data_IF_442780603037
#
_entry.id   IF_442780603037
#
_cell.length_a   1.000
_cell.length_b   1.000
_cell.length_c   1.000
_cell.angle_alpha   90.00
_cell.angle_beta   90.00
_cell.angle_gamma   90.00
#
_symmetry.space_group_name_H-M   'P 1'
#
loop_
_entity.id
_entity.type
_entity.pdbx_description
1 polymer ?
#
# COMPACT_ATOMS: atom_id res chain seq x y z
N UNK A 1 -24.04 9.04 14.30
CA UNK A 1 -25.07 9.11 13.65
C UNK A 1 -24.63 9.55 12.11
N UNK A 2 -24.54 11.24 12.20
CA UNK A 2 -24.02 11.84 11.08
C UNK A 2 -22.99 10.99 9.98
N UNK A 3 -21.55 10.45 11.08
CA UNK A 3 -20.99 9.77 10.45
C UNK A 3 -21.23 8.31 9.78
N UNK A 4 -21.98 8.00 10.40
CA UNK A 4 -22.28 6.19 9.94
C UNK A 4 -23.38 7.02 8.58
N UNK A 5 -24.12 7.80 8.67
CA UNK A 5 -24.87 7.99 7.78
C UNK A 5 -24.16 8.62 5.90
N UNK A 6 -22.95 9.40 6.15
CA UNK A 6 -22.03 9.30 5.28
C UNK A 6 -20.97 7.77 4.76
N UNK A 7 -21.38 7.04 5.87
CA UNK A 7 -20.78 5.94 5.27
C UNK A 7 -22.00 5.14 4.38
N UNK A 8 -22.95 5.32 4.95
CA UNK A 8 -24.69 4.75 4.41
C UNK A 8 -24.25 5.17 3.30
N UNK A 9 -24.35 6.59 3.08
CA UNK A 9 -25.17 7.24 1.92
C UNK A 9 -23.65 7.04 0.50
N UNK A 10 -22.68 6.25 1.03
CA UNK A 10 -21.98 6.17 -0.25
C UNK A 10 -22.64 4.69 -1.27
N UNK A 11 -22.33 5.37 -2.65
CA UNK A 11 -22.33 4.06 -4.15
C UNK A 11 -21.90 3.12 -3.58
N UNK A 12 -22.72 2.07 -3.84
CA UNK A 12 -21.92 0.64 -3.11
C UNK A 12 -20.33 0.21 -4.12
N UNK A 13 -20.03 1.02 -4.88
CA UNK A 13 -18.58 0.50 -5.45
C UNK A 13 -17.65 1.54 -5.09
N UNK A 14 -18.35 2.68 -4.36
CA UNK A 14 -17.14 3.45 -3.84
C UNK A 14 -16.64 2.36 -1.98
N UNK A 15 -18.35 1.83 -1.52
CA UNK A 15 -17.53 1.23 0.00
C UNK A 15 -16.48 0.21 0.18
N UNK A 16 -16.20 -0.82 -1.07
CA UNK A 16 -15.24 -1.06 -0.46
C UNK A 16 -13.83 -0.52 -0.66
N UNK A 17 -13.43 0.81 -1.52
CA UNK A 17 -12.37 1.49 -1.85
C UNK A 17 -12.25 2.09 -0.57
N UNK A 18 -13.11 2.90 0.20
CA UNK A 18 -13.28 3.28 1.61
C UNK A 18 -13.30 2.84 2.40
N UNK A 19 -13.53 1.37 3.09
CA UNK A 19 -13.47 0.11 4.04
C UNK A 19 -11.57 0.12 4.28
N UNK A 20 -11.30 -0.05 2.28
CA UNK A 20 -10.14 -0.20 2.48
C UNK A 20 -8.96 0.81 3.03
N UNK A 21 -9.67 2.52 3.20
CA UNK A 21 -8.82 2.97 4.13
C UNK A 21 -8.56 2.67 5.62
N UNK A 22 -9.53 1.88 6.07
CA UNK A 22 -8.79 1.13 7.55
C UNK A 22 -7.77 0.24 7.54
N UNK A 23 -7.25 0.22 6.47
CA UNK A 23 -5.84 -0.83 6.22
C UNK A 23 -4.91 0.23 7.26
N UNK A 24 -4.68 1.28 6.73
CA UNK A 24 -3.97 2.07 7.50
C UNK A 24 -4.16 2.56 8.97
N UNK A 25 -2.77 3.35 9.59
CA UNK A 25 -3.14 2.88 11.18
C UNK A 25 -3.50 4.71 11.22
N UNK A 26 -3.53 5.21 12.63
CA UNK A 26 -4.29 6.06 12.73
C UNK A 26 -3.34 7.06 12.51
N UNK A 27 -3.63 8.96 12.32
CA UNK A 27 -2.73 9.47 11.63
C UNK A 27 -1.72 8.80 10.56
N UNK A 28 -1.86 8.06 9.81
CA UNK A 28 -0.78 7.93 8.86
C UNK A 28 -1.20 8.58 7.56
N UNK A 29 -0.46 9.30 6.86
CA UNK A 29 -0.39 10.25 5.57
C UNK A 29 -0.62 9.16 4.53
N UNK A 30 -1.74 9.39 3.54
CA UNK A 30 -2.11 8.26 2.98
C UNK A 30 -1.99 8.52 1.23
N UNK A 31 -0.94 8.21 0.34
CA UNK A 31 -0.63 9.02 -1.23
C UNK A 31 -1.72 8.70 -1.73
N UNK A 32 -2.98 9.39 -2.33
CA UNK A 32 -3.46 9.15 -3.78
C UNK A 32 -3.52 7.91 -4.91
N UNK A 33 -1.65 8.22 -5.46
CA UNK A 33 -1.16 7.56 -6.30
C UNK A 33 -1.10 5.88 -6.13
N UNK A 34 -0.03 5.63 -4.68
CA UNK A 34 -0.34 4.59 -4.48
C UNK A 34 -1.40 3.87 -3.81
N UNK A 35 -2.46 4.20 -3.23
CA UNK A 35 -4.09 3.90 -3.15
C UNK A 35 -4.76 3.61 -3.87
N UNK A 36 -4.75 4.46 -4.95
CA UNK A 36 -5.37 3.83 -6.31
C UNK A 36 -4.97 3.17 -6.88
N UNK A 37 -3.57 3.01 -7.08
CA UNK A 37 -2.73 1.35 -7.33
C UNK A 37 -3.35 -0.01 -6.68
N UNK A 38 -3.43 0.50 -5.33
CA UNK A 38 -3.91 -0.69 -4.35
C UNK A 38 -5.33 -1.09 -4.72
N UNK A 39 -6.43 -0.41 -4.74
CA UNK A 39 -7.46 -0.48 -5.16
C UNK A 39 -7.70 -1.16 -6.82
N UNK A 40 -6.87 -0.74 -7.37
CA UNK A 40 -7.07 -1.52 -9.15
C UNK A 40 -6.21 -2.93 -8.61
N UNK A 41 -5.31 -3.17 -8.09
CA UNK A 41 -4.97 -4.31 -7.99
C UNK A 41 -6.04 -5.20 -7.02
N UNK A 42 -6.39 -4.46 -6.29
CA UNK A 42 -7.66 -5.26 -5.06
C UNK A 42 -8.87 -5.76 -5.93
N UNK A 43 -9.37 -5.04 -7.63
CA UNK A 43 -10.17 -5.24 -8.23
C UNK A 43 -11.43 -4.06 -7.96
N UNK A 44 -10.83 -3.26 -7.39
CA UNK A 44 -12.20 -2.58 -6.59
C UNK A 44 -12.39 -1.88 -7.70
N UNK A 45 -11.41 -0.84 -8.24
CA UNK A 45 -12.06 -0.04 -9.59
C UNK A 45 -12.15 -0.94 -10.84
N UNK A 46 -13.21 -0.60 -11.68
CA UNK A 46 -13.61 -1.42 -13.15
C UNK A 46 -13.73 -0.49 -13.95
N UNK A 47 -12.97 -0.99 -15.17
CA UNK A 47 -12.83 0.21 -16.05
C UNK A 47 -14.35 1.06 -16.92
N UNK A 48 -14.50 2.53 -16.85
CA UNK A 48 -15.26 2.77 -17.61
C UNK A 48 -15.62 3.51 -18.60
N UNK A 49 -16.38 3.70 -19.87
CA UNK A 49 -16.45 3.45 -20.66
C UNK A 49 -15.57 4.77 -21.16
N UNK A 50 -14.64 5.22 -21.89
CA UNK A 50 -13.46 6.24 -22.25
C UNK A 50 -12.44 6.86 -20.85
N UNK A 51 -12.61 5.48 -20.01
CA UNK A 51 -11.67 6.06 -18.50
C UNK A 51 -10.64 4.93 -18.50
N UNK A 52 -9.46 5.37 -17.89
CA UNK A 52 -8.45 4.30 -17.09
C UNK A 52 -9.00 4.03 -16.23
N UNK A 53 -8.74 2.87 -15.86
CA UNK A 53 -9.11 2.38 -14.38
C UNK A 53 -8.13 3.59 -13.24
N UNK A 54 -7.38 4.21 -13.34
CA UNK A 54 -6.48 5.03 -12.79
C UNK A 54 -7.31 6.46 -12.74
N UNK A 55 -7.85 6.57 -13.84
CA UNK A 55 -8.77 7.98 -13.58
C UNK A 55 -10.25 7.74 -12.90
N UNK A 56 -10.92 6.72 -13.12
CA UNK A 56 -11.70 5.92 -12.12
C UNK A 56 -11.20 6.13 -10.89
N UNK A 57 -10.52 5.50 -10.25
CA UNK A 57 -9.74 5.78 -8.90
C UNK A 57 -9.50 6.98 -8.45
N UNK A 58 -8.93 7.83 -9.25
CA UNK A 58 -8.49 8.66 -9.04
C UNK A 58 -9.95 9.71 -8.64
N UNK A 59 -10.94 9.34 -9.60
CA UNK A 59 -12.32 9.96 -9.00
C UNK A 59 -12.91 9.92 -7.88
N UNK A 60 -13.11 8.49 -7.46
CA UNK A 60 -13.00 7.62 -6.10
C UNK A 60 -12.67 8.64 -5.17
N UNK A 61 -11.07 8.26 -5.39
CA UNK A 61 -10.46 9.59 -4.29
C UNK A 61 -11.09 11.09 -3.71
N UNK A 62 -11.29 11.29 -5.21
CA UNK A 62 -12.08 13.16 -5.34
C UNK A 62 -13.26 13.33 -4.11
N UNK A 63 -14.33 11.69 -4.62
CA UNK A 63 -15.70 11.99 -4.28
C UNK A 63 -15.23 11.93 -2.51
N UNK A 64 -14.13 10.75 -1.92
CA UNK A 64 -13.82 11.50 -0.59
C UNK A 64 -13.59 12.58 0.08
N UNK A 65 -13.16 13.47 -0.89
CA UNK A 65 -12.24 14.44 -0.64
C UNK A 65 -13.79 15.16 -0.34
N UNK A 66 -14.57 15.54 -1.52
CA UNK A 66 -15.61 16.37 -1.59
C UNK A 66 -16.90 16.16 -0.64
N UNK A 67 -16.88 15.01 0.00
CA UNK A 67 -17.71 14.45 1.05
C UNK A 67 -17.37 14.59 2.54
N UNK A 68 -15.77 15.39 2.39
CA UNK A 68 -15.37 15.69 4.02
C UNK A 68 -15.07 13.97 4.19
N UNK A 69 -14.94 13.09 4.24
CA UNK A 69 -14.77 11.59 4.68
C UNK A 69 -13.20 11.56 4.99
N UNK A 70 -12.29 12.57 4.30
CA UNK A 70 -10.87 11.90 4.00
C UNK A 70 -10.52 13.77 4.61
N UNK A 71 -9.43 14.07 5.16
CA UNK A 71 -8.82 15.37 5.59
C UNK A 71 -7.35 15.47 4.33
N UNK A 72 -7.67 16.80 3.85
CA UNK A 72 -6.30 16.92 2.66
C UNK A 72 -5.05 16.84 3.26
N UNK A 73 -4.12 16.70 2.97
CA UNK A 73 -2.54 16.92 3.84
C UNK A 73 -1.87 17.65 2.36
N UNK A 74 -2.06 17.46 1.71
CA UNK A 74 -1.08 17.77 0.77
C UNK A 74 -1.91 18.08 -0.74
N UNK A 75 -1.47 19.69 -1.13
CA UNK A 75 -2.49 19.66 -2.25
C UNK A 75 -1.13 20.48 -3.18
N UNK A 76 -0.84 19.98 -4.70
CA UNK A 76 -0.68 20.68 -5.27
C UNK A 76 -0.69 22.24 -5.89
N UNK A 77 0.26 22.04 -6.88
CA UNK A 77 -0.02 23.72 -7.41
C UNK A 77 -1.35 23.48 -8.45
N UNK A 78 -1.81 22.93 -8.78
CA UNK A 78 -3.09 22.71 -9.24
C UNK A 78 -4.64 22.75 -8.83
N UNK A 79 -4.01 23.07 -7.31
CA UNK A 79 -5.12 22.21 -6.15
C UNK A 79 -5.79 21.02 -6.17
N UNK A 80 -4.87 20.21 -6.77
CA UNK A 80 -5.05 18.78 -6.16
C UNK A 80 -5.08 18.02 -5.32
N UNK A 81 -5.18 17.44 -4.36
CA UNK A 81 -5.44 16.87 -3.61
C UNK A 81 -4.54 15.61 -3.78
N UNK A 82 -3.53 15.28 -3.24
CA UNK A 82 -2.11 14.69 -3.71
C UNK A 82 -1.94 13.28 -2.29
N UNK A 83 -2.53 13.82 -1.24
CA UNK A 83 -2.48 12.71 0.15
C UNK A 83 -3.59 13.41 1.28
N UNK A 84 -3.76 12.73 1.47
CA UNK A 84 -4.92 12.94 3.00
C UNK A 84 -4.70 12.09 4.18
N UNK A 85 -5.82 12.16 5.28
CA UNK A 85 -5.78 11.36 6.36
C UNK A 85 -6.81 11.08 6.56
N UNK A 86 -7.16 9.49 7.41
CA UNK A 86 -8.69 10.08 7.48
C UNK A 86 -9.00 10.36 9.14
N UNK A 87 -10.06 11.17 9.20
CA UNK A 87 -10.04 11.95 10.50
C UNK A 87 -10.31 10.54 11.46
N UNK A 88 -10.02 10.83 12.69
CA UNK A 88 -9.78 9.80 13.85
C UNK A 88 -11.22 9.29 13.97
N UNK A 89 -12.69 10.02 14.33
CA UNK A 89 -13.87 9.44 14.56
C UNK A 89 -14.22 8.47 13.18
N UNK A 90 -13.67 9.00 11.81
CA UNK A 90 -14.15 8.34 10.82
C UNK A 90 -13.18 7.51 10.64
N UNK A 91 -12.32 7.05 11.18
CA UNK A 91 -11.76 5.77 11.20
C UNK A 91 -12.12 4.95 12.26
N UNK A 92 -12.18 4.86 12.82
CA UNK A 92 -13.46 4.28 14.25
C UNK A 92 -14.74 3.65 13.39
N UNK A 93 -15.35 4.51 12.75
CA UNK A 93 -16.67 3.50 12.08
C UNK A 93 -16.05 3.14 10.60
N UNK A 94 -15.03 3.13 10.30
CA UNK A 94 -14.77 2.13 8.85
C UNK A 94 -14.08 1.53 9.28
N UNK A 95 -13.30 1.06 10.91
CA UNK A 95 -13.01 -0.36 11.32
C UNK A 95 -13.78 -1.05 11.83
N UNK A 96 -14.83 -0.31 12.61
CA UNK A 96 -15.81 -0.86 13.05
C UNK A 96 -16.84 -1.57 11.58
N UNK A 97 -17.45 -0.80 10.95
CA UNK A 97 -17.61 -1.45 9.68
C UNK A 97 -16.75 -2.57 9.07
N UNK A 98 -15.49 -2.19 8.99
CA UNK A 98 -14.98 -3.59 7.89
C UNK A 98 -14.54 -4.65 9.07
N UNK A 99 -15.16 -4.81 10.21
CA UNK A 99 -14.81 -5.92 10.75
C UNK A 99 -16.47 -6.45 11.00
N UNK A 100 -17.44 -5.79 11.41
CA UNK A 100 -18.77 -6.47 10.78
C UNK A 100 -19.23 -6.82 9.69
N UNK A 101 -18.20 -6.46 8.66
CA UNK A 101 -18.57 -7.10 7.42
C UNK A 101 -17.39 -7.97 6.45
N UNK A 102 -16.24 -8.53 7.57
CA UNK A 102 -15.61 -9.30 7.34
C UNK A 102 -14.38 -8.94 6.40
N UNK A 103 -14.85 -7.53 6.14
CA UNK A 103 -13.79 -6.87 5.72
C UNK A 103 -12.21 -7.03 5.33
N UNK A 104 -11.47 -6.79 6.40
CA UNK A 104 -10.60 -6.70 6.82
C UNK A 104 -10.26 -6.99 8.06
N UNK A 105 -8.59 -7.76 8.51
CA UNK A 105 -8.15 -7.85 9.95
C UNK A 105 -7.27 -7.10 10.42
N UNK A 106 -7.39 -6.90 11.89
CA UNK A 106 -5.73 -6.16 11.91
C UNK A 106 -5.04 -6.75 13.19
N UNK A 107 -3.60 -6.46 13.65
CA UNK A 107 -3.07 -6.34 14.37
C UNK A 107 -2.81 -5.14 15.01
N UNK A 108 -3.10 -4.73 16.64
CA UNK A 108 -2.98 -3.42 16.69
C UNK A 108 -2.09 -3.65 18.09
N UNK A 109 -1.99 -2.23 19.00
CA UNK A 109 -1.41 -2.31 19.89
C UNK A 109 -2.44 -2.61 20.67
N UNK A 110 -1.55 -3.30 21.86
CA UNK A 110 -2.08 -3.75 22.69
C UNK A 110 -2.34 -5.32 22.64
N UNK A 111 -1.60 -6.07 21.74
CA UNK A 111 -2.02 -7.70 21.76
C UNK A 111 -3.45 -7.92 21.23
N UNK A 112 -4.11 -7.27 21.36
CA UNK A 112 -5.58 -7.19 20.99
C UNK A 112 -5.78 -7.75 19.45
N UNK A 113 -5.89 -8.70 18.87
CA UNK A 113 -6.23 -9.63 17.60
C UNK A 113 -7.96 -8.86 17.47
N UNK A 114 -8.00 -8.05 16.74
CA UNK A 114 -8.92 -7.45 15.93
C UNK A 114 -9.29 -8.58 14.33
N UNK A 115 -9.53 -9.61 14.84
CA UNK A 115 -9.48 -10.91 14.07
C UNK A 115 -11.42 -11.42 14.15
N UNK A 116 -12.39 -11.09 13.23
CA UNK A 116 -13.47 -11.58 13.96
C UNK A 116 -13.97 -13.24 13.53
N UNK A 117 -13.59 -13.76 12.16
CA UNK A 117 -13.54 -14.45 10.85
C UNK A 117 -11.95 -15.24 11.24
N UNK A 118 -12.74 -16.77 11.04
CA UNK A 118 -11.60 -17.59 10.15
C UNK A 118 -11.17 -17.44 8.88
N UNK A 119 -11.31 -16.35 7.76
CA UNK A 119 -11.33 -16.06 6.40
C UNK A 119 -11.04 -15.22 6.78
N UNK A 120 -9.32 -14.85 6.51
CA UNK A 120 -9.20 -13.22 6.11
C UNK A 120 -8.63 -12.83 4.59
N UNK A 121 -9.16 -11.97 4.57
CA UNK A 121 -8.90 -11.60 2.97
C UNK A 121 -7.82 -10.31 2.70
N UNK A 122 -7.73 -9.29 3.95
CA UNK A 122 -7.04 -8.31 4.03
C UNK A 122 -6.35 -8.14 5.09
N UNK A 123 -5.12 -8.31 5.06
CA UNK A 123 -4.43 -8.30 6.46
C UNK A 123 -3.50 -6.99 6.82
N UNK A 124 -3.55 -6.06 8.19
CA UNK A 124 -2.75 -5.07 8.34
C UNK A 124 -2.24 -5.53 9.48
N UNK A 125 -0.83 -5.77 9.72
CA UNK A 125 0.07 -5.69 10.87
C UNK A 125 0.73 -4.23 11.60
N UNK A 126 -0.31 -3.78 12.56
CA UNK A 126 0.47 -2.32 12.43
C UNK A 126 1.44 -2.45 14.20
N UNK A 127 1.25 -3.43 14.98
CA UNK A 127 1.99 -3.34 16.43
C UNK A 127 2.93 -4.39 16.33
N UNK A 128 4.41 -3.72 17.06
CA UNK A 128 5.26 -4.78 17.35
C UNK A 128 4.70 -6.06 18.58
N UNK A 129 3.43 -5.57 18.96
CA UNK A 129 3.65 -7.16 20.06
C UNK A 129 2.87 -8.21 19.29
N UNK A 130 2.84 -8.22 18.35
CA UNK A 130 2.36 -9.63 16.95
C UNK A 130 3.16 -10.39 17.44
N UNK A 131 1.83 -11.47 18.35
CA UNK A 131 2.75 -12.57 18.93
C UNK A 131 2.18 -13.60 17.44
N UNK A 132 3.21 -14.40 16.87
CA UNK A 132 3.02 -15.29 15.70
C UNK A 132 2.16 -17.13 15.91
N UNK A 133 2.30 -17.13 17.19
CA UNK A 133 1.44 -18.61 17.90
C UNK A 133 0.36 -18.62 17.76
N UNK A 134 -0.91 -17.86 17.08
CA UNK A 134 -2.27 -18.02 17.66
C UNK A 134 -2.67 -18.68 15.80
N UNK A 135 -2.24 -18.30 14.76
CA UNK A 135 -2.90 -18.53 13.28
C UNK A 135 -2.52 -19.56 12.69
N UNK A 136 -3.70 -20.23 12.41
CA UNK A 136 -3.31 -21.73 11.42
C UNK A 136 -3.10 -21.02 9.77
N UNK A 137 -2.62 -22.05 9.24
CA UNK A 137 -2.17 -21.98 7.84
C UNK A 137 -3.44 -21.70 6.65
N UNK A 138 -4.64 -22.17 7.60
CA UNK A 138 -5.95 -21.90 6.93
C UNK A 138 -6.71 -20.82 6.53
N UNK A 139 -6.45 -20.10 7.74
CA UNK A 139 -7.23 -18.67 7.83
C UNK A 139 -6.48 -17.64 7.27
N UNK A 140 -5.28 -17.65 6.79
CA UNK A 140 -4.37 -16.65 5.79
C UNK A 140 -4.68 -17.68 4.30
N UNK A 141 -4.68 -18.34 3.89
CA UNK A 141 -4.67 -19.04 2.69
C UNK A 141 -5.77 -18.50 1.82
N UNK A 142 -5.99 -17.06 2.21
CA UNK A 142 -7.46 -16.59 1.33
C UNK A 142 -6.68 -15.21 1.22
N UNK A 143 -5.56 -14.52 1.93
CA UNK A 143 -4.99 -12.94 2.11
C UNK A 143 -4.58 -12.39 0.51
N UNK A 144 -5.04 -11.37 0.24
CA UNK A 144 -4.82 -10.78 -0.62
C UNK A 144 -4.30 -9.21 -1.14
N UNK A 145 -4.58 -8.98 0.53
CA UNK A 145 -3.75 -8.06 0.96
C UNK A 145 -3.10 -8.11 2.23
N UNK A 146 -1.63 -7.86 2.15
CA UNK A 146 -0.80 -7.61 3.14
C UNK A 146 -0.15 -6.18 3.56
N UNK A 147 -0.20 -5.53 4.65
CA UNK A 147 0.51 -4.47 4.90
C UNK A 147 0.93 -4.75 5.84
N UNK A 148 2.46 -4.16 6.21
CA UNK A 148 2.47 -4.17 7.54
C UNK A 148 3.34 -2.95 7.96
N UNK A 149 3.14 -2.64 9.43
CA UNK A 149 3.99 -1.41 9.95
C UNK A 149 5.39 -0.91 9.72
N UNK A 150 5.88 -0.34 9.31
CA UNK A 150 7.60 -0.16 9.59
C UNK A 150 8.17 -0.34 11.12
N UNK A 151 7.23 -0.24 12.18
CA UNK A 151 7.92 -0.63 13.40
C UNK A 151 8.06 -2.32 13.65
N UNK A 152 7.10 -3.51 12.80
CA UNK A 152 8.10 -4.50 13.03
C UNK A 152 9.48 -5.10 12.53
N UNK A 153 9.88 -5.38 13.37
CA UNK A 153 11.03 -6.19 13.17
C UNK A 153 11.61 -7.82 12.20
N UNK A 154 10.44 -8.52 12.59
CA UNK A 154 10.34 -9.73 11.88
C UNK A 154 9.73 -9.90 10.92
N UNK A 155 9.71 -10.87 10.20
CA UNK A 155 8.36 -10.95 8.94
C UNK A 155 7.45 -12.36 9.87
N UNK A 156 6.11 -12.43 9.89
CA UNK A 156 5.70 -13.50 10.02
C UNK A 156 5.52 -15.01 9.27
N UNK A 157 5.61 -15.69 10.41
CA UNK A 157 5.98 -16.92 9.81
C UNK A 157 4.69 -17.75 8.73
N UNK A 158 3.93 -17.11 8.91
CA UNK A 158 2.72 -17.90 8.12
C UNK A 158 3.39 -16.68 6.54
N UNK A 159 4.02 -15.90 6.64
CA UNK A 159 4.33 -15.05 5.16
C UNK A 159 4.42 -15.59 3.84
N UNK A 160 4.77 -16.73 3.75
CA UNK A 160 5.39 -17.81 2.63
C UNK A 160 4.08 -18.19 2.29
N UNK A 161 3.09 -18.41 3.16
CA UNK A 161 1.83 -18.76 2.62
C UNK A 161 0.29 -18.38 1.98
N UNK A 162 1.09 -16.96 1.54
CA UNK A 162 0.16 -16.18 0.86
C UNK A 162 -0.42 -16.14 -0.20
N UNK A 163 -0.39 -17.61 -0.63
CA UNK A 163 -0.50 -17.38 -2.20
C UNK A 163 -1.19 -16.79 -3.46
N UNK A 164 -2.25 -16.31 -2.45
CA UNK A 164 -3.12 -15.57 -3.32
C UNK A 164 -3.06 -14.04 -3.13
N UNK A 165 -2.08 -13.72 -2.78
CA UNK A 165 -1.87 -12.13 -2.46
C UNK A 165 -1.84 -11.32 -3.82
N UNK A 166 -2.42 -10.11 -4.00
CA UNK A 166 -2.56 -9.37 -4.76
C UNK A 166 -1.89 -8.11 -4.18
N UNK A 167 -1.84 -7.28 -2.92
CA UNK A 167 -1.00 -6.48 -2.75
C UNK A 167 -0.36 -6.88 -1.74
N UNK A 168 1.08 -6.27 -2.13
CA UNK A 168 2.18 -6.91 -0.76
C UNK A 168 2.87 -4.76 -0.42
N UNK A 169 2.29 -4.26 0.64
CA UNK A 169 2.74 -3.09 1.01
C UNK A 169 3.70 -3.11 2.69
N UNK A 170 5.02 -3.32 1.98
CA UNK A 170 6.13 -3.59 2.90
C UNK A 170 6.66 -1.96 3.01
N UNK A 171 5.92 -0.94 2.89
CA UNK A 171 6.63 0.35 2.75
C UNK A 171 7.66 0.79 3.97
N UNK A 172 8.46 1.10 4.18
CA UNK A 172 9.37 1.30 5.55
C UNK A 172 9.74 -0.04 6.63
N UNK A 173 9.21 -0.64 5.73
CA UNK A 173 9.47 -2.07 7.01
C UNK A 173 11.17 -2.24 6.71
N UNK A 174 11.42 -2.58 8.12
CA UNK A 174 12.72 -2.71 8.52
C UNK A 174 13.55 -4.63 8.37
N UNK A 175 12.67 -5.26 8.31
CA UNK A 175 13.15 -6.68 8.89
C UNK A 175 12.74 -7.08 7.22
N UNK A 176 12.42 -6.42 6.02
CA UNK A 176 12.56 -6.76 4.93
C UNK A 176 14.42 -6.65 4.11
N UNK A 177 14.98 -8.17 4.12
CA UNK A 177 16.70 -7.94 3.67
C UNK A 177 16.55 -8.66 2.20
N UNK A 178 17.87 -8.52 1.37
CA UNK A 178 17.78 -9.58 0.90
C UNK A 178 17.93 -11.04 1.17
N UNK A 179 18.12 -11.44 1.78
CA UNK A 179 18.10 -12.79 2.42
C UNK A 179 16.54 -13.52 2.48
N UNK A 180 15.47 -12.63 2.73
CA UNK A 180 14.13 -13.60 2.88
C UNK A 180 13.13 -12.46 1.57
N UNK A 181 13.38 -12.08 0.84
CA UNK A 181 13.44 -11.28 -0.62
C UNK A 181 12.51 -12.55 -1.89
N UNK A 182 13.40 -13.64 -1.39
CA UNK A 182 12.97 -14.88 -2.61
C UNK A 182 11.74 -15.15 -2.10
N UNK A 183 11.18 -15.25 -1.00
CA UNK A 183 9.57 -15.68 -1.00
C UNK A 183 8.72 -14.80 -1.85
N UNK A 184 8.81 -13.25 -2.21
CA UNK A 184 7.88 -12.70 -2.46
C UNK A 184 7.63 -13.55 -3.91
N UNK A 185 8.92 -13.86 -4.39
CA UNK A 185 8.30 -14.38 -5.82
C UNK A 185 8.04 -15.57 -6.56
N UNK A 186 6.98 -16.32 -5.24
CA UNK A 186 6.08 -17.36 -4.81
C UNK A 186 4.65 -17.14 -5.16
N UNK A 187 4.59 -15.59 -4.94
CA UNK A 187 3.49 -14.97 -4.76
C UNK A 187 2.61 -14.61 -6.24
N UNK A 188 2.46 -15.49 -7.12
CA UNK A 188 2.39 -15.70 -8.65
C UNK A 188 0.71 -14.51 -8.78
N UNK A 189 -0.01 -14.32 -8.08
CA UNK A 189 -1.11 -13.52 -8.40
C UNK A 189 -0.83 -12.14 -7.82
N UNK A 190 0.39 -11.51 -7.34
CA UNK A 190 0.38 -10.30 -7.06
C UNK A 190 0.77 -9.37 -7.92
N UNK A 191 -0.09 -8.20 -7.74
CA UNK A 191 -0.32 -6.91 -9.06
C UNK A 191 0.52 -5.93 -8.10
N UNK A 192 0.39 -5.66 -7.17
CA UNK A 192 1.22 -4.48 -6.35
C UNK A 192 2.03 -4.82 -5.24
N UNK A 193 3.81 -4.20 -5.76
CA UNK A 193 4.84 -4.76 -4.57
C UNK A 193 5.12 -3.37 -4.46
N UNK A 194 5.39 -2.97 -2.95
CA UNK A 194 6.27 -2.24 -2.64
C UNK A 194 6.71 -2.47 -1.58
N UNK A 195 8.67 -1.93 -2.00
CA UNK A 195 9.98 -2.10 -1.24
C UNK A 195 10.12 -0.53 -0.86
N UNK A 196 9.00 0.78 -1.24
CA UNK A 196 9.91 1.56 -0.89
C UNK A 196 10.03 1.46 0.48
N UNK A 197 11.57 2.71 0.77
CA UNK A 197 11.86 2.96 1.38
C UNK A 197 12.32 1.48 2.63
N UNK A 198 12.84 0.87 1.93
CA UNK A 198 13.57 -0.28 3.01
C UNK A 198 14.63 -0.67 2.60
N UNK A 199 15.91 -1.32 3.28
CA UNK A 199 17.32 -1.55 3.04
C UNK A 199 17.47 -2.55 2.01
N UNK A 200 16.56 -2.99 1.39
CA UNK A 200 16.58 -3.73 0.32
C UNK A 200 17.55 -2.98 -0.86
N UNK A 201 18.69 -3.59 -1.18
CA UNK A 201 19.79 -3.37 -2.15
C UNK A 201 19.62 -4.44 -3.44
N UNK A 202 19.18 -5.42 -3.86
CA UNK A 202 19.15 -6.40 -4.98
C UNK A 202 17.50 -7.22 -4.72
N UNK A 203 17.10 -6.69 -5.92
CA UNK A 203 16.03 -7.66 -6.33
C UNK A 203 16.11 -9.40 -6.80
N UNK A 204 15.43 -10.44 -6.39
CA UNK A 204 15.60 -12.01 -6.43
C UNK A 204 15.40 -11.97 -7.78
N UNK A 205 16.42 -12.47 -8.49
CA UNK A 205 16.73 -13.01 -9.82
C UNK A 205 15.46 -13.79 -10.30
N UNK A 206 14.76 -14.30 -9.74
CA UNK A 206 13.28 -14.75 -9.99
C UNK A 206 12.15 -13.80 -9.72
N UNK A 207 12.14 -12.39 -9.78
CA UNK A 207 11.35 -11.85 -9.60
C UNK A 207 10.34 -11.48 -11.01
N UNK A 208 11.12 -12.02 -12.31
CA UNK A 208 10.38 -12.16 -13.59
C UNK A 208 8.93 -13.03 -13.32
N UNK A 209 8.99 -14.05 -12.23
CA UNK A 209 7.87 -14.44 -11.90
C UNK A 209 6.40 -13.93 -11.95
N UNK A 210 6.53 -13.17 -11.51
CA UNK A 210 5.71 -12.30 -10.71
C UNK A 210 4.88 -11.59 -12.50
N UNK A 211 4.51 -12.46 -12.83
CA UNK A 211 3.56 -11.84 -14.47
C UNK A 211 2.48 -11.11 -14.43
N UNK A 212 2.29 -11.37 -13.35
CA UNK A 212 0.71 -10.41 -12.78
C UNK A 212 0.89 -9.22 -12.22
N UNK A 213 1.94 -8.75 -12.33
CA UNK A 213 2.96 -7.33 -11.34
C UNK A 213 2.33 -6.32 -12.58
N UNK A 214 1.53 -5.65 -11.77
CA UNK A 214 0.86 -4.47 -12.33
C UNK A 214 2.30 -2.61 -11.99
N UNK A 215 2.41 -2.96 -10.65
CA UNK A 215 3.07 -1.62 -9.77
C UNK A 215 4.45 -2.47 -9.21
N UNK A 216 5.27 -1.95 -8.98
CA UNK A 216 6.94 -2.33 -8.67
C UNK A 216 7.36 -1.07 -8.04
N UNK A 217 7.16 -0.78 -6.79
CA UNK A 217 7.46 0.24 -6.05
C UNK A 217 8.47 0.30 -4.87
N UNK A 218 10.13 0.83 -5.79
CA UNK A 218 11.24 0.34 -5.07
C UNK A 218 12.23 1.56 -4.86
N UNK A 219 11.25 2.65 -4.59
CA UNK A 219 11.60 4.16 -4.29
C UNK A 219 11.95 4.20 -3.19
N UNK A 220 13.53 4.92 -3.00
CA UNK A 220 14.09 5.24 -1.41
C UNK A 220 14.79 4.00 -1.02
N UNK A 221 15.42 2.76 -1.77
CA UNK A 221 15.86 1.29 -1.71
C UNK A 221 17.55 1.67 -2.49
N UNK A 222 18.09 0.57 -1.69
CA UNK A 222 19.14 0.87 -2.09
C UNK A 222 19.37 0.10 -3.84
N UNK A 223 18.81 0.11 -3.88
CA UNK A 223 18.53 -0.94 -5.41
C UNK A 223 18.77 0.01 -7.08
N UNK A 224 20.27 -0.49 -7.20
CA UNK A 224 20.65 0.03 -8.25
C UNK A 224 20.20 -0.11 -9.81
N UNK A 225 20.15 -1.77 -9.77
CA UNK A 225 19.64 -2.39 -10.93
C UNK A 225 18.61 -3.13 -10.90
N UNK A 226 17.69 -3.77 -11.93
CA UNK A 226 16.73 -4.90 -12.20
C UNK A 226 17.65 -5.95 -12.67
N UNK A 227 17.17 -6.98 -12.16
CA UNK A 227 18.18 -8.32 -12.68
C UNK A 227 17.35 -8.66 -14.12
N UNK A 228 18.04 -9.45 -14.95
CA UNK A 228 17.46 -9.89 -16.40
C UNK A 228 16.08 -10.47 -16.25
N UNK A 229 15.87 -10.90 -15.47
CA UNK A 229 14.44 -11.16 -15.50
C UNK A 229 13.24 -10.39 -15.54
N UNK A 230 13.41 -9.30 -14.32
CA UNK A 230 12.30 -8.21 -14.75
C UNK A 230 11.94 -7.54 -16.05
N UNK A 231 12.64 -8.26 -17.38
CA UNK A 231 12.00 -7.68 -18.54
C UNK A 231 10.93 -9.03 -19.03
N UNK A 232 10.53 -10.15 -18.09
CA UNK A 232 9.45 -10.96 -17.84
C UNK A 232 8.24 -10.26 -17.27
N UNK A 233 8.16 -9.14 -16.76
CA UNK A 233 7.12 -8.65 -15.74
C UNK A 233 6.06 -7.59 -17.00
N UNK A 234 5.88 -8.82 -17.69
CA UNK A 234 4.81 -8.29 -19.17
C UNK A 234 3.32 -7.50 -18.65
N UNK A 235 3.18 -8.03 -17.62
CA UNK A 235 1.83 -6.79 -16.89
C UNK A 235 2.30 -5.22 -16.29
N UNK A 236 3.44 -5.33 -16.36
CA UNK A 236 4.17 -3.89 -15.32
C UNK A 236 3.66 -2.96 -16.17
N UNK A 237 2.70 -1.62 -15.25
CA UNK A 237 2.75 -0.40 -15.75
C UNK A 237 3.32 0.64 -15.11
N UNK A 238 3.60 0.59 -13.74
CA UNK A 238 4.48 1.16 -13.29
C UNK A 238 5.53 0.68 -12.02
N UNK A 239 6.83 1.28 -12.69
CA UNK A 239 7.94 1.06 -12.17
C UNK A 239 8.61 2.68 -11.87
N UNK A 240 8.26 2.30 -10.23
CA UNK A 240 8.69 3.29 -9.32
C UNK A 240 10.29 3.14 -8.96
N UNK A 241 11.38 3.93 -9.01
CA UNK A 241 12.64 3.41 -9.02
C UNK A 241 12.82 5.15 -8.31
N UNK A 242 14.03 4.70 -7.72
CA UNK A 242 15.06 7.00 -7.73
C UNK A 242 14.82 6.87 -6.07
N UNK A 243 15.48 7.93 -5.49
CA UNK A 243 15.78 8.58 -4.45
C UNK A 243 15.16 10.18 -4.35
N UNK A 244 13.89 10.42 -3.85
CA UNK A 244 14.03 11.77 -3.72
C UNK A 244 15.29 12.42 -3.30
N UNK A 245 16.43 12.97 -4.12
CA UNK A 245 16.68 13.94 -3.83
C UNK A 245 16.30 15.22 -3.21
N UNK A 246 16.25 15.96 -2.50
CA UNK A 246 15.88 16.88 -1.67
C UNK A 246 16.70 18.33 -2.34
N UNK A 247 16.43 18.55 -3.54
CA UNK A 247 17.17 19.88 -4.09
C UNK A 247 16.80 20.92 -3.23
N UNK A 248 17.78 21.04 -1.91
CA UNK A 248 17.59 22.01 -1.21
C UNK A 248 18.13 23.24 -1.94
N UNK A 249 16.93 24.32 -2.08
CA UNK A 249 17.24 25.85 -3.14
C UNK A 249 18.64 26.15 -2.57
N UNK A 250 19.36 26.08 -2.07
CA UNK A 250 20.94 26.24 -1.16
C UNK A 250 21.85 25.83 -2.61
N UNK A 251 21.77 24.55 -3.24
CA UNK A 251 22.57 24.53 -4.32
C UNK A 251 23.25 24.76 -5.69
N UNK A 252 22.08 26.11 -5.79
CA UNK A 252 22.20 26.54 -7.16
C UNK A 252 22.64 27.98 -7.45
N UNK A 253 23.79 27.86 -6.97
CA UNK A 253 24.22 29.41 -7.05
C UNK A 253 25.68 28.66 -7.36
N UNK A 254 26.05 28.46 -8.60
CA UNK A 254 27.45 28.20 -8.97
C UNK A 254 27.83 29.35 -9.57
N UNK A 255 28.84 29.96 -8.68
CA UNK A 255 29.58 31.14 -8.66
C UNK A 255 30.31 30.54 -9.70
N UNK A 256 29.67 31.61 -11.27
CA UNK A 256 31.12 31.57 -12.41
C UNK A 256 32.22 32.68 -11.71
N UNK A 257 33.00 31.66 -11.37
CA UNK A 257 34.80 31.76 -11.54
C UNK A 257 35.15 32.74 -12.90
N UNK A 258 35.31 33.62 -13.00
CA UNK A 258 36.14 34.21 -14.32
C UNK A 258 37.35 33.73 -14.20
N UNK A 259 38.05 33.03 -15.59
CA UNK A 259 38.84 32.75 -15.82
C UNK A 259 39.48 34.10 -15.92
N UNK A 260 41.34 33.69 -14.98
CA UNK A 260 42.22 34.79 -15.15
C UNK A 260 43.51 34.49 -15.56
N UNK A 261 43.96 34.06 -16.80
CA UNK A 261 45.90 34.53 -16.62
C UNK A 261 46.51 32.83 -16.59
#
# INVERSE_FOLDING_TARGET
QVLTLNYNDLPYHLKACFLYLSIFPENHVIKRGPLVRMWIAEGFVTQRHGLSMEQVGERYFDEFVSRSMVHPVRIDWSGKVRSCKVHDIMLEVIVSKSLEENFASFFCDNGTELVSHDKIRRLSIRSSSYSSAQRTSNSVAHVRTFRMSPSIDNIPFFFPQLRLLRVLDMQGSRCMSNKNLDCICRFFQLKYLSLRNTSVSILPRLIGNLNHLETLDIRETLIKKLPSSAANLTCLKHLLAGHKEQLTRTSSVKFLRPSSG
#
